data_IF_844931929837
#
_entry.id   IF_844931929837
#
_cell.length_a   1.000
_cell.length_b   1.000
_cell.length_c   1.000
_cell.angle_alpha   90.00
_cell.angle_beta   90.00
_cell.angle_gamma   90.00
#
_symmetry.space_group_name_H-M   'P 1'
#
loop_
_entity.id
_entity.type
_entity.pdbx_description
1 polymer ?
#
# COMPACT_ATOMS: atom_id res chain seq x y z
N UNK A 1 -52.80 -68.06 35.33
CA UNK A 1 -52.99 -67.23 34.32
C UNK A 1 -52.45 -66.85 33.03
N UNK A 2 -52.78 -66.67 32.41
CA UNK A 2 -52.02 -66.53 31.11
C UNK A 2 -51.05 -65.96 30.96
N UNK A 3 -49.68 -66.42 30.24
CA UNK A 3 -49.12 -65.49 29.30
C UNK A 3 -49.79 -64.99 28.28
N UNK A 4 -49.59 -63.87 28.03
CA UNK A 4 -49.69 -63.37 26.06
C UNK A 4 -48.41 -62.94 25.66
N UNK A 5 -48.14 -63.86 25.00
CA UNK A 5 -46.47 -63.38 23.56
C UNK A 5 -47.29 -62.61 22.94
N UNK A 6 -46.84 -61.40 22.51
CA UNK A 6 -47.13 -60.73 21.24
C UNK A 6 -46.47 -60.76 20.16
N UNK A 7 -46.89 -62.04 19.37
CA UNK A 7 -46.28 -61.90 17.50
C UNK A 7 -46.34 -61.34 17.13
N UNK A 8 -44.81 -60.26 16.86
CA UNK A 8 -44.90 -59.06 16.10
C UNK A 8 -44.44 -59.62 14.53
N UNK A 9 -44.25 -60.55 14.13
CA UNK A 9 -43.83 -61.17 12.85
C UNK A 9 -44.83 -62.03 12.51
N UNK A 10 -45.39 -61.36 10.97
CA UNK A 10 -46.29 -61.99 10.93
C UNK A 10 -45.58 -63.56 9.39
N UNK A 11 -46.41 -64.88 9.66
CA UNK A 11 -46.04 -65.71 9.03
C UNK A 11 -45.64 -65.43 7.58
N UNK A 12 -44.58 -66.38 6.91
CA UNK A 12 -44.58 -66.23 6.10
C UNK A 12 -45.38 -66.09 4.19
N UNK A 13 -46.38 -66.81 4.80
CA UNK A 13 -47.20 -66.90 3.81
C UNK A 13 -48.20 -66.09 4.08
N UNK A 14 -48.26 -65.02 4.97
CA UNK A 14 -49.09 -63.93 4.95
C UNK A 14 -48.31 -62.82 4.57
N UNK A 15 -47.28 -62.69 4.21
CA UNK A 15 -46.03 -61.56 4.38
C UNK A 15 -46.29 -60.89 2.94
N UNK A 16 -46.94 -61.96 1.88
CA UNK A 16 -46.97 -61.44 0.50
C UNK A 16 -48.37 -60.73 0.16
N UNK A 17 -49.89 -61.03 1.40
CA UNK A 17 -50.54 -60.58 1.01
C UNK A 17 -50.68 -59.00 1.54
N UNK A 18 -49.51 -58.27 2.28
CA UNK A 18 -49.92 -56.60 2.65
C UNK A 18 -49.15 -56.16 1.57
N UNK A 19 -50.08 -55.36 0.82
CA UNK A 19 -49.92 -54.41 -0.30
C UNK A 19 -48.68 -54.40 -1.16
N UNK A 20 -49.37 -54.69 -2.12
CA UNK A 20 -49.03 -54.65 -3.71
C UNK A 20 -48.85 -52.90 -3.88
N UNK A 21 -48.25 -52.34 -3.48
CA UNK A 21 -47.91 -50.87 -3.63
C UNK A 21 -47.52 -50.83 -4.96
N UNK A 22 -48.28 -50.77 -6.45
CA UNK A 22 -47.30 -50.23 -7.38
C UNK A 22 -46.63 -49.00 -6.51
N UNK A 23 -45.01 -48.83 -7.73
CA UNK A 23 -44.19 -47.93 -7.12
C UNK A 23 -45.13 -47.05 -8.17
N UNK A 24 -44.83 -45.66 -7.07
CA UNK A 24 -44.97 -44.30 -7.75
C UNK A 24 -43.85 -43.67 -8.96
N UNK A 25 -42.69 -44.15 -8.64
CA UNK A 25 -41.98 -43.68 -9.35
C UNK A 25 -41.51 -44.74 -10.54
N UNK A 26 -39.65 -44.84 -11.28
CA UNK A 26 -39.66 -45.80 -12.13
C UNK A 26 -40.67 -45.91 -13.41
N UNK A 27 -41.71 -44.90 -13.47
CA UNK A 27 -42.39 -44.80 -14.47
C UNK A 27 -41.84 -44.53 -16.25
N UNK A 28 -42.61 -44.74 -17.37
CA UNK A 28 -42.26 -44.33 -18.60
C UNK A 28 -42.50 -43.05 -18.99
N UNK A 29 -42.95 -42.27 -18.17
CA UNK A 29 -43.12 -40.81 -18.31
C UNK A 29 -43.05 -39.81 -17.03
N UNK A 30 -42.14 -40.60 -16.44
CA UNK A 30 -41.16 -40.18 -15.29
C UNK A 30 -41.02 -38.66 -15.24
N UNK A 31 -40.50 -37.71 -16.20
CA UNK A 31 -39.73 -36.70 -16.41
C UNK A 31 -40.66 -35.36 -17.04
N UNK A 32 -42.24 -35.73 -17.33
CA UNK A 32 -43.19 -34.97 -17.58
C UNK A 32 -43.83 -34.43 -16.44
N UNK A 33 -43.77 -35.11 -15.06
CA UNK A 33 -44.72 -34.96 -13.80
C UNK A 33 -43.95 -33.69 -13.12
N UNK A 34 -43.91 -32.65 -12.69
CA UNK A 34 -43.68 -32.08 -11.64
C UNK A 34 -42.23 -32.14 -10.62
N UNK A 35 -41.10 -32.29 -10.28
CA UNK A 35 -40.46 -32.46 -9.58
C UNK A 35 -40.93 -32.68 -8.51
N UNK A 36 -40.45 -33.59 -7.63
CA UNK A 36 -40.98 -33.81 -6.29
C UNK A 36 -40.20 -34.58 -5.42
N UNK A 37 -39.68 -33.92 -3.90
CA UNK A 37 -38.24 -34.28 -3.30
C UNK A 37 -38.67 -35.77 -2.67
N UNK A 38 -39.74 -35.96 -2.12
CA UNK A 38 -39.86 -37.55 -1.79
C UNK A 38 -40.14 -38.22 -3.14
N UNK A 39 -40.46 -38.23 -3.72
CA UNK A 39 -40.57 -39.32 -5.30
C UNK A 39 -39.39 -39.60 -5.91
N UNK A 40 -38.43 -38.37 -5.81
CA UNK A 40 -37.19 -38.51 -6.94
C UNK A 40 -35.71 -39.24 -5.69
N UNK A 41 -35.69 -38.40 -4.65
CA UNK A 41 -34.68 -38.04 -4.06
C UNK A 41 -35.15 -39.19 -2.68
N UNK A 42 -36.08 -39.40 -2.59
CA UNK A 42 -35.91 -39.81 -0.85
C UNK A 42 -36.63 -41.32 -1.41
N UNK A 43 -37.77 -41.66 -2.23
CA UNK A 43 -38.35 -43.05 -2.59
C UNK A 43 -36.81 -43.97 -3.20
N UNK A 44 -36.08 -42.92 -4.43
CA UNK A 44 -35.36 -43.36 -4.93
C UNK A 44 -33.82 -42.46 -5.45
N UNK A 45 -32.68 -42.63 -6.51
CA UNK A 45 -31.99 -42.27 -6.23
C UNK A 45 -31.88 -40.99 -7.38
N UNK A 46 -31.81 -39.62 -6.74
CA UNK A 46 -31.99 -38.97 -7.61
C UNK A 46 -30.63 -38.41 -8.61
N UNK A 47 -30.19 -37.83 -9.73
CA UNK A 47 -29.24 -37.26 -10.31
C UNK A 47 -29.47 -35.07 -9.78
N UNK A 48 -28.55 -34.41 -10.21
CA UNK A 48 -28.31 -33.16 -9.98
C UNK A 48 -28.92 -32.32 -10.37
N UNK A 49 -29.71 -32.74 -11.48
CA UNK A 49 -30.73 -31.76 -12.25
C UNK A 49 -32.29 -32.08 -12.08
N UNK A 50 -32.22 -33.28 -11.23
CA UNK A 50 -33.71 -33.91 -10.75
C UNK A 50 -34.23 -32.94 -9.46
N UNK A 51 -32.64 -32.76 -8.68
CA UNK A 51 -32.94 -31.70 -7.22
C UNK A 51 -33.02 -30.54 -7.75
N UNK A 52 -31.94 -29.66 -9.01
CA UNK A 52 -32.87 -28.97 -9.41
C UNK A 52 -34.04 -28.06 -10.01
N UNK A 53 -34.51 -29.21 -10.38
CA UNK A 53 -36.38 -29.33 -10.78
C UNK A 53 -37.09 -29.30 -9.47
N UNK A 54 -36.56 -29.92 -8.68
CA UNK A 54 -37.06 -30.06 -7.28
C UNK A 54 -37.69 -28.82 -7.00
N UNK A 55 -35.86 -28.10 -6.70
CA UNK A 55 -36.21 -26.69 -5.89
C UNK A 55 -36.13 -25.41 -6.35
N UNK A 56 -36.29 -25.13 -7.85
CA UNK A 56 -36.15 -24.31 -8.70
C UNK A 56 -35.47 -23.26 -8.73
N UNK A 57 -34.90 -23.52 -7.40
CA UNK A 57 -33.06 -22.81 -6.68
C UNK A 57 -31.90 -23.28 -6.86
N UNK A 58 -31.20 -22.03 -7.11
CA UNK A 58 -29.91 -22.81 -7.30
C UNK A 58 -29.38 -23.02 -5.66
N UNK A 59 -29.52 -21.88 -4.96
CA UNK A 59 -28.86 -21.96 -3.67
C UNK A 59 -29.55 -23.17 -2.86
N UNK A 60 -30.86 -23.67 -2.78
CA UNK A 60 -31.56 -24.71 -2.16
C UNK A 60 -30.93 -25.65 -2.55
N UNK A 61 -30.76 -26.18 -4.03
CA UNK A 61 -30.46 -26.99 -4.98
C UNK A 61 -28.98 -27.52 -4.49
N UNK A 62 -28.15 -26.41 -4.57
CA UNK A 62 -26.59 -26.96 -3.42
C UNK A 62 -26.78 -27.49 -1.95
N UNK A 63 -27.39 -26.31 -1.52
CA UNK A 63 -27.76 -26.48 -0.02
C UNK A 63 -28.79 -27.86 0.83
N UNK A 64 -29.61 -28.83 -0.22
CA UNK A 64 -29.69 -30.06 -0.19
C UNK A 64 -28.83 -30.87 -0.93
N UNK A 65 -28.22 -31.08 -1.91
CA UNK A 65 -27.02 -31.46 -2.97
C UNK A 65 -26.01 -32.23 -2.11
N UNK A 66 -25.51 -31.61 -1.40
CA UNK A 66 -24.08 -31.50 -0.33
C UNK A 66 -24.47 -32.34 0.67
N UNK A 67 -25.75 -32.50 1.48
CA UNK A 67 -26.12 -33.20 2.66
C UNK A 67 -26.54 -34.62 1.70
N UNK A 68 -26.91 -34.66 0.51
CA UNK A 68 -27.37 -35.76 0.14
C UNK A 68 -26.39 -36.85 -0.66
N UNK A 69 -25.24 -36.64 -0.72
CA UNK A 69 -24.28 -37.41 -1.36
C UNK A 69 -23.24 -37.85 -0.22
N UNK A 70 -22.85 -36.76 0.62
CA UNK A 70 -21.44 -37.39 1.90
C UNK A 70 -22.36 -36.81 3.47
N UNK A 71 -23.50 -35.44 3.44
CA UNK A 71 -24.03 -35.69 4.88
C UNK A 71 -23.66 -34.42 4.75
N UNK A 72 -24.56 -33.75 6.17
CA UNK A 72 -24.34 -32.59 6.37
C UNK A 72 -23.05 -32.50 7.44
N UNK A 73 -22.11 -31.71 6.76
CA UNK A 73 -20.99 -31.72 7.76
C UNK A 73 -20.88 -30.73 9.09
N UNK A 74 -22.11 -30.07 9.02
CA UNK A 74 -22.04 -29.12 10.26
C UNK A 74 -22.98 -29.55 11.18
N UNK A 75 -23.74 -30.36 10.94
CA UNK A 75 -24.42 -31.41 12.56
C UNK A 75 -23.18 -31.30 13.27
N UNK A 76 -22.33 -31.68 13.16
CA UNK A 76 -21.15 -31.68 14.22
C UNK A 76 -20.67 -30.52 14.67
N UNK A 77 -21.23 -29.50 14.58
CA UNK A 77 -20.82 -28.13 15.09
C UNK A 77 -19.83 -27.72 14.93
N UNK A 78 -18.79 -27.72 13.65
CA UNK A 78 -17.67 -27.53 13.94
C UNK A 78 -16.71 -26.27 14.54
N UNK A 79 -17.83 -24.94 13.83
CA UNK A 79 -17.34 -23.98 14.03
C UNK A 79 -17.40 -23.42 15.15
N UNK A 80 -16.62 -23.03 16.10
CA UNK A 80 -16.79 -22.46 17.54
C UNK A 80 -16.67 -20.77 17.38
N UNK A 81 -16.73 -21.05 18.59
CA UNK A 81 -16.50 -18.97 18.72
C UNK A 81 -17.61 -18.04 18.30
N UNK A 82 -19.12 -18.87 17.85
CA UNK A 82 -20.14 -18.47 17.30
C UNK A 82 -20.03 -18.04 15.59
N UNK A 83 -19.51 -18.16 15.36
CA UNK A 83 -18.86 -18.80 13.55
C UNK A 83 -20.07 -19.36 13.24
N UNK A 84 -20.66 -19.11 11.50
CA UNK A 84 -21.54 -19.87 10.84
C UNK A 84 -20.86 -21.00 10.44
N UNK A 85 -21.51 -22.06 10.60
CA UNK A 85 -21.50 -23.62 9.18
C UNK A 85 -22.03 -23.31 7.87
N UNK A 86 -21.47 -23.56 6.47
CA UNK A 86 -21.71 -23.83 5.23
C UNK A 86 -21.70 -25.02 5.08
N UNK A 87 -22.35 -26.12 4.33
CA UNK A 87 -22.49 -27.23 4.12
C UNK A 87 -21.75 -27.50 2.62
N UNK A 88 -20.66 -28.50 2.16
CA UNK A 88 -20.41 -28.22 0.86
C UNK A 88 -19.95 -30.00 0.45
N UNK A 89 -19.72 -30.00 -0.81
CA UNK A 89 -19.18 -31.83 -0.95
C UNK A 89 -17.86 -31.89 -0.82
N UNK A 90 -17.70 -32.73 0.54
CA UNK A 90 -16.68 -33.18 1.03
C UNK A 90 -15.85 -32.10 1.93
N UNK A 91 -16.41 -30.81 2.07
CA UNK A 91 -15.74 -29.97 2.57
C UNK A 91 -17.03 -28.90 3.51
N UNK A 92 -16.88 -28.66 4.83
CA UNK A 92 -17.41 -27.34 4.92
C UNK A 92 -16.84 -25.73 5.23
N UNK A 93 -17.53 -24.59 4.97
CA UNK A 93 -16.25 -23.88 5.43
C UNK A 93 -17.23 -23.00 6.70
N UNK A 94 -16.61 -21.94 7.41
CA UNK A 94 -16.71 -21.24 8.69
C UNK A 94 -17.00 -19.98 8.58
N UNK A 95 -18.02 -19.61 8.40
CA UNK A 95 -17.83 -17.98 8.76
C UNK A 95 -17.72 -17.17 10.02
N UNK A 96 -16.24 -16.93 9.95
CA UNK A 96 -15.96 -16.49 11.73
C UNK A 96 -16.83 -15.01 12.31
N UNK A 97 -16.83 -15.01 13.86
CA UNK A 97 -17.30 -13.93 14.51
C UNK A 97 -16.30 -12.61 14.76
N UNK A 98 -16.61 -11.65 14.57
CA UNK A 98 -15.50 -10.65 14.54
C UNK A 98 -14.35 -10.37 15.72
N UNK A 99 -13.04 -10.94 15.71
CA UNK A 99 -12.17 -11.50 16.06
C UNK A 99 -11.60 -12.93 16.35
N UNK A 100 -11.85 -13.65 15.28
CA UNK A 100 -11.96 -15.10 15.50
C UNK A 100 -11.43 -15.23 13.66
N UNK A 101 -10.71 -16.57 14.00
CA UNK A 101 -10.10 -16.75 12.60
C UNK A 101 -9.62 -18.27 12.60
N UNK A 102 -8.96 -18.87 12.09
CA UNK A 102 -8.62 -20.47 11.67
C UNK A 102 -10.18 -21.64 11.07
N UNK A 103 -9.78 -22.60 10.46
CA UNK A 103 -10.55 -23.47 9.94
C UNK A 103 -12.09 -23.43 10.73
N UNK A 104 -12.13 -23.57 12.07
CA UNK A 104 -13.05 -23.78 13.25
C UNK A 104 -13.37 -22.50 13.59
N UNK A 105 -12.90 -21.33 13.30
CA UNK A 105 -12.83 -20.30 13.52
C UNK A 105 -12.23 -19.89 15.72
N UNK A 106 -11.30 -21.44 15.57
CA UNK A 106 -10.80 -21.71 16.73
C UNK A 106 -9.60 -20.58 17.14
N UNK A 107 -9.03 -19.64 16.75
CA UNK A 107 -8.06 -19.00 17.01
C UNK A 107 -8.61 -17.04 17.53
N UNK A 108 -8.39 -16.55 18.41
CA UNK A 108 -8.28 -15.37 18.31
C UNK A 108 -7.60 -14.50 17.79
N UNK A 109 -7.93 -13.72 16.79
CA UNK A 109 -7.43 -12.53 16.33
C UNK A 109 -6.64 -11.73 17.07
N UNK A 110 -5.51 -11.65 18.14
CA UNK A 110 -4.91 -10.90 18.33
C UNK A 110 -4.61 -9.41 17.36
N UNK A 111 -5.50 -8.32 17.93
CA UNK A 111 -4.95 -7.18 16.92
C UNK A 111 -3.95 -6.34 17.65
N UNK A 112 -2.75 -6.75 16.39
CA UNK A 112 -1.13 -6.19 17.48
C UNK A 112 -1.23 -5.52 16.54
N UNK A 113 0.12 -4.38 16.39
CA UNK A 113 0.81 -3.00 15.65
C UNK A 113 1.73 -4.37 14.97
N UNK A 114 2.08 -5.60 15.24
CA UNK A 114 3.28 -6.17 14.23
C UNK A 114 2.22 -6.87 13.39
N UNK A 115 0.55 -6.60 13.21
CA UNK A 115 -0.08 -7.32 12.18
C UNK A 115 -0.90 -6.61 11.66
N UNK A 116 -0.42 -6.02 10.43
CA UNK A 116 -0.84 -5.34 9.03
C UNK A 116 -0.70 -3.68 9.60
N UNK A 117 -0.07 -3.51 10.74
CA UNK A 117 0.34 -2.14 11.56
C UNK A 117 -1.28 -2.32 12.19
N UNK A 118 -1.98 -2.92 12.43
CA UNK A 118 -3.13 -2.92 13.68
C UNK A 118 -4.37 -2.42 12.99
N UNK A 119 -4.16 -2.50 11.54
CA UNK A 119 -5.74 -1.99 10.41
C UNK A 119 -5.16 -0.26 10.41
N UNK A 120 -4.00 -0.20 10.77
CA UNK A 120 -4.19 1.67 11.24
C UNK A 120 -3.37 2.29 9.78
N UNK A 121 -4.17 3.35 9.51
CA UNK A 121 -3.50 3.76 8.16
C UNK A 121 -2.18 4.24 8.33
N UNK A 122 -2.03 5.06 9.73
CA UNK A 122 -0.67 5.81 10.08
C UNK A 122 -0.52 5.12 11.68
N UNK A 123 -0.47 5.59 11.86
CA UNK A 123 0.46 5.02 13.92
C UNK A 123 -0.26 4.22 14.51
N UNK A 124 0.19 3.04 14.64
CA UNK A 124 -0.31 2.16 15.53
C UNK A 124 0.59 2.45 17.25
N UNK A 125 -0.32 1.99 18.05
CA UNK A 125 0.30 1.69 19.59
C UNK A 125 -0.48 0.53 20.06
N UNK A 126 -0.29 -0.16 20.69
CA UNK A 126 -0.84 -1.27 21.49
C UNK A 126 -1.16 -1.04 23.14
N UNK A 127 -2.62 -0.68 23.28
CA UNK A 127 -2.53 0.21 25.08
C UNK A 127 -3.63 -1.45 24.93
N UNK A 128 -3.20 -1.85 27.03
CA UNK A 128 -3.84 -2.65 27.34
C UNK A 128 -4.93 -4.28 26.57
N UNK A 129 -4.02 -4.56 25.89
CA UNK A 129 -4.11 -5.85 24.90
C UNK A 129 -5.13 -5.28 23.65
N UNK A 130 -5.55 -4.25 23.32
CA UNK A 130 -6.27 -3.18 22.28
C UNK A 130 -5.13 -2.78 21.37
N UNK A 131 -5.21 -2.38 20.54
CA UNK A 131 -4.57 -1.30 19.25
C UNK A 131 -5.31 0.08 19.19
N UNK A 132 -4.74 1.18 19.40
CA UNK A 132 -4.89 2.55 19.40
C UNK A 132 -4.20 3.15 18.19
N UNK A 133 -5.02 3.60 17.20
CA UNK A 133 -4.42 4.58 16.08
C UNK A 133 -4.18 6.03 15.65
N UNK A 134 -3.48 6.30 15.19
CA UNK A 134 -3.38 8.08 15.68
C UNK A 134 -3.20 8.29 14.32
N UNK A 135 -2.92 9.98 13.71
CA UNK A 135 -2.47 9.65 12.82
C UNK A 135 -1.35 11.22 12.68
N UNK A 136 -0.77 11.69 11.33
CA UNK A 136 0.23 12.61 11.01
C UNK A 136 -0.70 14.17 11.23
N UNK A 137 0.19 14.98 11.07
CA UNK A 137 -0.23 16.41 11.03
C UNK A 137 -1.02 16.85 9.48
N UNK A 138 -2.12 17.57 10.23
CA UNK A 138 -3.23 17.48 9.17
C UNK A 138 -3.55 16.72 8.74
N UNK A 139 -4.22 15.22 9.53
CA UNK A 139 -5.09 14.71 9.58
C UNK A 139 -5.81 14.15 10.51
N UNK A 140 -7.16 14.18 10.65
CA UNK A 140 -7.87 13.54 11.32
C UNK A 140 -7.86 11.72 11.12
N UNK A 141 -8.62 11.30 12.77
CA UNK A 141 -8.49 9.78 12.35
C UNK A 141 -10.47 9.38 12.48
N UNK A 142 -10.76 8.81 11.31
CA UNK A 142 -12.21 8.68 10.97
C UNK A 142 -13.24 7.57 11.83
N UNK A 143 -14.53 7.59 12.08
CA UNK A 143 -15.05 7.23 12.69
C UNK A 143 -15.09 5.78 12.99
N UNK A 144 -13.96 4.96 11.69
CA UNK A 144 -14.00 3.52 12.35
C UNK A 144 -12.62 3.50 13.21
N UNK A 145 -11.83 4.68 13.96
CA UNK A 145 -11.32 4.16 14.37
C UNK A 145 -9.63 3.99 14.19
N UNK A 146 -9.65 3.39 12.94
CA UNK A 146 -8.29 3.06 11.87
C UNK A 146 -7.94 4.08 10.90
N UNK A 147 -8.79 4.71 10.02
CA UNK A 147 -8.49 5.49 8.79
C UNK A 147 -7.91 7.07 9.43
N UNK A 148 -6.99 7.50 8.44
CA UNK A 148 -6.43 8.66 8.76
C UNK A 148 -7.00 9.78 7.27
N UNK A 149 -8.14 10.38 7.67
CA UNK A 149 -8.66 11.12 6.44
C UNK A 149 -8.29 12.89 7.04
N UNK A 150 -7.51 13.35 5.96
CA UNK A 150 -6.93 14.66 5.77
C UNK A 150 -8.14 15.82 6.19
N UNK A 151 -7.73 16.91 6.90
CA UNK A 151 -8.53 18.38 6.71
C UNK A 151 -8.06 19.10 6.07
N UNK A 152 -6.63 19.30 5.18
CA UNK A 152 -5.88 19.71 4.10
C UNK A 152 -6.04 19.46 3.22
N UNK A 153 -6.07 20.52 1.81
CA UNK A 153 -6.19 20.25 0.36
C UNK A 153 -4.86 19.82 -0.09
N UNK A 154 -3.56 20.36 0.75
CA UNK A 154 -2.13 19.69 0.48
C UNK A 154 -1.70 19.18 1.94
N UNK A 155 -2.28 18.27 2.46
CA UNK A 155 -1.42 17.82 3.45
C UNK A 155 -0.18 17.39 3.46
N UNK A 156 0.51 16.71 4.56
CA UNK A 156 2.00 15.83 4.62
C UNK A 156 1.91 14.65 3.70
N UNK A 157 2.89 14.38 3.30
CA UNK A 157 3.13 13.15 2.51
C UNK A 157 2.65 12.58 1.72
N UNK A 158 1.15 13.42 0.99
CA UNK A 158 0.74 12.82 -0.13
C UNK A 158 1.61 13.20 -1.52
N UNK A 159 1.21 12.58 -2.89
CA UNK A 159 1.43 13.04 -3.76
C UNK A 159 0.32 13.44 -4.59
N UNK A 160 0.46 14.21 -5.62
CA UNK A 160 -0.28 15.66 -5.89
C UNK A 160 -0.60 15.62 -7.49
N UNK A 161 -0.18 14.16 -8.05
CA UNK A 161 -0.53 13.79 -9.28
C UNK A 161 -1.95 14.39 -10.30
N UNK A 162 -1.82 15.13 -11.38
CA UNK A 162 -2.73 15.56 -11.54
C UNK A 162 -4.08 14.64 -11.67
N UNK A 163 -5.45 15.08 -11.41
CA UNK A 163 -6.61 14.08 -11.09
C UNK A 163 -6.99 14.02 -12.67
N UNK A 164 -6.44 13.15 -13.04
CA UNK A 164 -6.97 12.20 -14.35
C UNK A 164 -8.29 12.32 -14.45
N UNK A 165 -9.83 13.27 -15.37
CA UNK A 165 -11.08 12.94 -15.16
C UNK A 165 -11.45 11.79 -15.78
N UNK A 166 -11.66 10.74 -14.32
CA UNK A 166 -12.84 9.80 -15.10
C UNK A 166 -13.77 10.93 -14.20
N UNK A 167 -14.33 10.54 -15.85
CA UNK A 167 -16.13 11.33 -16.16
C UNK A 167 -16.74 10.03 -15.14
N UNK A 168 -17.58 10.70 -14.19
CA UNK A 168 -18.13 9.66 -13.40
C UNK A 168 -19.71 9.98 -14.52
N UNK A 169 -19.77 9.12 -15.03
CA UNK A 169 -20.73 9.39 -16.18
C UNK A 169 -22.27 8.93 -15.57
N UNK A 170 -23.35 10.08 -15.15
CA UNK A 170 -24.51 9.39 -14.41
C UNK A 170 -25.26 8.56 -15.20
N UNK A 171 -25.71 7.54 -15.41
CA UNK A 171 -26.68 6.80 -16.30
C UNK A 171 -27.95 6.96 -15.59
N UNK A 172 -28.56 8.15 -16.30
CA UNK A 172 -30.03 8.37 -15.58
C UNK A 172 -30.63 8.38 -16.79
N UNK A 173 -32.18 7.54 -16.06
CA UNK A 173 -33.05 6.30 -16.25
C UNK A 173 -33.83 7.91 -17.30
N UNK A 174 -34.22 7.64 -18.94
CA UNK A 174 -35.22 8.27 -19.27
C UNK A 174 -35.96 7.73 -20.56
N UNK A 175 -36.69 7.40 -20.83
CA UNK A 175 -37.48 6.67 -22.35
C UNK A 175 -37.87 8.01 -22.50
N UNK A 176 -38.23 8.04 -23.99
CA UNK A 176 -39.61 6.92 -24.71
C UNK A 176 -39.30 6.56 -26.15
N UNK A 177 -40.47 5.84 -26.56
CA UNK A 177 -40.85 5.77 -27.86
C UNK A 177 -40.15 5.95 -28.88
N UNK A 178 -40.03 4.74 -29.41
CA UNK A 178 -40.86 4.01 -30.94
C UNK A 178 -40.54 4.94 -32.42
N UNK A 179 -39.19 4.32 -33.30
CA UNK A 179 -40.01 4.73 -34.34
C UNK A 179 -39.01 3.82 -36.12
N UNK A 180 -39.78 2.84 -36.61
CA UNK A 180 -39.79 2.72 -37.68
C UNK A 180 -38.88 2.64 -38.58
N UNK A 181 -38.19 2.33 -38.91
CA UNK A 181 -37.91 1.38 -40.88
C UNK A 181 -37.13 0.45 -40.67
N UNK A 182 -37.58 -0.74 -41.92
CA UNK A 182 -36.71 -2.13 -41.95
C UNK A 182 -35.27 -1.64 -42.29
N UNK A 183 -34.50 -2.71 -42.71
CA UNK A 183 -33.97 -3.78 -43.89
C UNK A 183 -32.79 -4.38 -43.10
N UNK A 184 -32.77 -5.65 -42.96
CA UNK A 184 -32.65 -7.28 -43.55
C UNK A 184 -32.20 -7.60 -45.09
N UNK A 185 -31.23 -8.39 -45.29
CA UNK A 185 -31.06 -9.38 -44.44
C UNK A 185 -29.55 -10.19 -44.79
N UNK A 186 -29.21 -11.19 -43.79
CA UNK A 186 -28.58 -12.17 -44.08
C UNK A 186 -26.64 -12.62 -43.43
N UNK A 187 -26.40 -13.67 -43.29
CA UNK A 187 -26.71 -14.72 -43.01
C UNK A 187 -26.24 -15.72 -41.99
N UNK A 188 -27.10 -16.93 -41.60
CA UNK A 188 -26.89 -17.53 -40.26
C UNK A 188 -25.74 -19.03 -40.34
N UNK A 189 -24.50 -19.57 -39.63
CA UNK A 189 -24.34 -20.25 -38.97
C UNK A 189 -23.48 -21.28 -39.51
N UNK A 190 -22.64 -22.55 -39.11
CA UNK A 190 -23.51 -22.87 -37.81
C UNK A 190 -21.87 -22.76 -36.55
N UNK A 191 -22.96 -23.02 -35.59
CA UNK A 191 -22.41 -23.41 -33.94
C UNK A 191 -21.64 -25.18 -34.09
N UNK A 192 -21.16 -25.97 -33.98
CA UNK A 192 -20.86 -26.89 -33.24
C UNK A 192 -19.96 -26.92 -32.14
N UNK A 193 -20.03 -28.40 -31.28
CA UNK A 193 -19.33 -28.53 -30.11
C UNK A 193 -18.10 -29.37 -29.52
N UNK A 194 -17.75 -29.87 -28.92
CA UNK A 194 -16.75 -30.31 -28.66
C UNK A 194 -16.26 -31.80 -28.69
N UNK A 195 -14.97 -32.05 -28.69
CA UNK A 195 -14.60 -32.85 -27.59
C UNK A 195 -12.94 -33.30 -28.30
N UNK A 196 -12.09 -33.60 -27.08
CA UNK A 196 -10.65 -33.73 -26.52
C UNK A 196 -9.65 -33.77 -27.96
N UNK A 197 -8.90 -33.35 -27.12
CA UNK A 197 -7.47 -33.92 -26.23
C UNK A 197 -6.43 -33.63 -26.32
N UNK A 198 -5.29 -33.52 -26.05
CA UNK A 198 -3.71 -33.51 -25.55
C UNK A 198 -2.96 -32.13 -26.51
N UNK A 199 -2.59 -31.58 -25.35
CA UNK A 199 -1.27 -30.60 -25.14
C UNK A 199 -0.51 -31.12 -26.44
N UNK A 200 0.27 -29.77 -27.09
CA UNK A 200 1.97 -29.42 -26.64
C UNK A 200 1.86 -27.83 -26.73
N UNK A 201 3.36 -27.58 -26.55
CA UNK A 201 3.83 -26.23 -25.83
C UNK A 201 3.61 -24.78 -26.67
N UNK A 202 4.30 -24.20 -26.41
CA UNK A 202 4.63 -22.48 -27.10
C UNK A 202 3.14 -21.86 -28.00
N UNK A 203 3.01 -20.77 -27.21
CA UNK A 203 2.11 -19.99 -27.96
C UNK A 203 2.83 -18.19 -27.75
N UNK A 204 3.22 -17.80 -28.76
CA UNK A 204 3.83 -16.46 -28.67
C UNK A 204 2.33 -15.24 -28.41
N UNK A 205 2.70 -14.09 -27.18
CA UNK A 205 1.51 -13.00 -27.30
C UNK A 205 2.07 -12.06 -28.77
N UNK A 206 0.73 -11.53 -28.87
CA UNK A 206 0.26 -10.52 -29.91
C UNK A 206 0.83 -9.44 -29.44
N UNK A 207 1.01 -8.24 -30.39
CA UNK A 207 1.88 -7.11 -30.51
C UNK A 207 1.47 -6.29 -29.14
N UNK A 208 2.61 -6.07 -28.31
CA UNK A 208 2.49 -4.61 -27.27
C UNK A 208 2.48 -3.20 -28.35
N UNK A 209 2.06 -2.48 -27.97
CA UNK A 209 1.98 -0.92 -28.81
C UNK A 209 3.16 -0.54 -28.43
N UNK A 210 4.16 0.29 -29.48
CA UNK A 210 5.53 0.36 -29.04
C UNK A 210 5.43 1.85 -27.77
N UNK A 211 5.92 0.76 -27.03
CA UNK A 211 6.88 2.12 -25.92
C UNK A 211 8.19 2.46 -26.38
N UNK A 212 8.41 3.49 -26.21
CA UNK A 212 9.51 4.42 -26.95
C UNK A 212 11.29 3.64 -26.02
N UNK A 213 11.80 3.12 -27.17
CA UNK A 213 12.82 2.70 -26.75
C UNK A 213 14.46 4.12 -26.41
N UNK A 214 13.85 4.89 -25.71
CA UNK A 214 15.09 6.40 -25.27
C UNK A 214 14.62 7.15 -24.33
N UNK A 215 15.01 6.84 -23.28
CA UNK A 215 16.39 7.43 -23.03
C UNK A 215 17.22 7.15 -21.49
N UNK A 216 18.44 7.28 -21.35
CA UNK A 216 19.49 7.02 -20.20
C UNK A 216 18.81 8.29 -19.49
N UNK A 217 18.23 8.00 -18.39
CA UNK A 217 17.89 9.30 -16.86
C UNK A 217 19.14 8.86 -16.20
N UNK A 218 19.24 10.22 -15.23
CA UNK A 218 20.74 10.26 -14.45
C UNK A 218 20.54 11.20 -14.13
N UNK A 219 20.74 11.54 -12.25
CA UNK A 219 21.08 10.42 -11.60
C UNK A 219 21.21 8.82 -11.78
N UNK A 220 22.58 8.68 -11.12
CA UNK A 220 22.59 7.04 -11.53
C UNK A 220 21.76 6.07 -11.29
N UNK A 221 21.24 5.66 -12.42
CA UNK A 221 19.74 4.90 -12.40
C UNK A 221 18.94 5.64 -11.97
N UNK A 222 18.17 6.97 -11.79
CA UNK A 222 17.65 7.65 -11.38
C UNK A 222 16.78 7.77 -12.36
N UNK A 223 15.35 7.84 -12.53
CA UNK A 223 14.40 8.56 -13.33
C UNK A 223 13.87 9.94 -12.95
N UNK A 224 13.30 10.51 -13.96
CA UNK A 224 12.53 12.26 -13.65
C UNK A 224 11.49 12.06 -12.65
N UNK A 225 11.52 13.13 -11.88
CA UNK A 225 10.10 13.39 -10.96
C UNK A 225 9.12 14.04 -11.93
N UNK A 226 8.06 12.68 -12.14
CA UNK A 226 6.44 13.59 -12.70
C UNK A 226 6.18 14.97 -11.70
N UNK A 227 5.12 15.74 -12.56
CA UNK A 227 4.32 17.01 -11.37
C UNK A 227 3.94 16.12 -10.55
N UNK A 228 4.36 16.79 -9.34
CA UNK A 228 3.18 16.42 -8.46
C UNK A 228 4.18 14.93 -7.37
N UNK A 229 4.96 14.58 -8.07
CA UNK A 229 5.58 13.19 -7.51
C UNK A 229 6.58 13.13 -6.22
N UNK A 230 7.15 14.50 -6.36
CA UNK A 230 8.38 14.78 -5.07
C UNK A 230 8.11 16.44 -4.44
N UNK A 231 6.52 16.69 -4.07
CA UNK A 231 6.43 18.02 -4.02
C UNK A 231 6.86 18.54 -2.75
N UNK A 232 7.39 17.94 -1.73
CA UNK A 232 8.28 18.22 -0.32
C UNK A 232 9.74 18.07 -0.79
N UNK A 233 9.97 18.61 -2.33
CA UNK A 233 11.11 19.08 -2.39
C UNK A 233 12.13 20.64 -2.44
N UNK A 234 12.53 20.76 -1.66
CA UNK A 234 13.46 22.31 -1.64
C UNK A 234 14.79 22.06 -2.17
N UNK A 235 15.13 23.26 -2.75
CA UNK A 235 16.58 23.61 -3.53
C UNK A 235 17.39 24.57 -2.56
N UNK A 236 18.39 24.69 -1.95
CA UNK A 236 19.15 25.79 -1.46
C UNK A 236 20.00 26.10 -2.47
N UNK A 237 19.71 27.31 -2.95
CA UNK A 237 20.64 28.10 -3.25
C UNK A 237 21.56 29.71 -3.14
N UNK A 238 22.68 29.83 -3.67
CA UNK A 238 23.84 30.26 -2.95
C UNK A 238 23.42 32.07 -3.46
N UNK A 239 24.07 33.14 -3.26
CA UNK A 239 23.42 34.53 -3.66
C UNK A 239 24.08 34.76 -5.70
N UNK A 240 24.52 33.59 -6.23
CA UNK A 240 24.74 33.38 -7.47
C UNK A 240 23.19 32.74 -8.04
N UNK A 241 22.42 32.56 -7.59
CA UNK A 241 21.40 31.44 -7.90
C UNK A 241 21.94 30.05 -7.61
N UNK A 242 22.98 29.53 -7.73
CA UNK A 242 23.49 28.06 -7.87
C UNK A 242 22.99 27.29 -6.99
N UNK A 243 22.14 26.10 -7.05
CA UNK A 243 21.67 25.53 -6.22
C UNK A 243 23.25 24.48 -5.66
N UNK A 244 22.95 24.22 -4.52
CA UNK A 244 24.21 23.59 -3.50
C UNK A 244 24.09 23.16 -2.58
N UNK A 245 22.83 22.45 -2.44
CA UNK A 245 21.91 21.34 -1.32
C UNK A 245 20.82 20.93 -1.47
N UNK A 246 20.10 19.86 -1.26
CA UNK A 246 18.57 19.24 -1.31
C UNK A 246 18.00 20.47 0.05
N UNK A 247 16.74 19.78 0.21
CA UNK A 247 16.16 20.57 1.42
C UNK A 247 14.50 19.24 1.28
N UNK A 248 14.06 19.03 2.50
CA UNK A 248 12.69 18.59 2.71
C UNK A 248 11.56 19.62 3.47
N UNK A 249 10.41 20.30 2.44
CA UNK A 249 9.64 20.78 3.31
C UNK A 249 8.89 19.94 4.61
N UNK A 250 8.75 20.55 5.48
CA UNK A 250 7.95 20.28 6.82
C UNK A 250 6.77 20.74 7.15
N UNK A 251 6.97 22.45 6.84
CA UNK A 251 5.66 23.15 6.54
C UNK A 251 5.88 24.34 6.23
N UNK A 252 5.02 25.34 6.10
CA UNK A 252 4.97 26.51 5.46
C UNK A 252 6.08 27.38 5.84
N UNK A 253 6.61 27.67 6.75
CA UNK A 253 7.74 28.36 7.34
C UNK A 253 9.31 27.18 7.51
N UNK A 254 9.01 25.90 7.43
CA UNK A 254 10.02 25.01 7.71
C UNK A 254 10.76 23.81 6.63
N UNK A 255 11.60 23.77 6.72
CA UNK A 255 12.62 22.69 5.67
C UNK A 255 13.70 22.21 6.53
N UNK A 256 13.62 21.17 6.37
CA UNK A 256 14.83 20.13 7.13
C UNK A 256 15.87 19.94 6.28
N UNK A 257 17.05 19.97 6.11
CA UNK A 257 18.46 19.88 5.55
C UNK A 257 19.54 19.81 6.53
N UNK A 258 20.45 19.26 5.76
CA UNK A 258 21.79 18.82 6.20
C UNK A 258 22.36 19.89 7.22
N UNK A 259 23.15 19.73 7.91
CA UNK A 259 24.02 20.90 8.76
C UNK A 259 25.19 21.10 8.08
N UNK A 260 26.28 20.51 7.45
CA UNK A 260 26.70 20.89 6.65
C UNK A 260 27.10 22.17 5.53
N UNK A 261 25.48 21.52 4.90
CA UNK A 261 25.37 22.20 3.72
C UNK A 261 25.20 24.00 4.73
N UNK A 262 24.99 24.09 5.59
CA UNK A 262 25.12 25.29 6.55
C UNK A 262 26.36 26.40 6.37
N UNK A 263 27.94 25.18 5.88
CA UNK A 263 29.01 25.37 5.78
C UNK A 263 29.43 25.79 4.56
N UNK A 264 28.43 25.28 3.64
CA UNK A 264 29.28 25.80 1.98
C UNK A 264 28.54 27.48 1.53
N UNK A 265 27.47 27.74 2.06
CA UNK A 265 27.46 29.68 1.51
C UNK A 265 26.95 30.41 3.11
N UNK A 266 27.52 31.53 3.17
CA UNK A 266 27.04 32.33 3.90
C UNK A 266 25.75 33.08 3.76
N UNK A 267 25.05 32.87 3.02
CA UNK A 267 23.59 33.50 2.67
C UNK A 267 23.39 32.50 1.53
N UNK A 268 22.16 32.21 1.77
CA UNK A 268 21.32 31.25 0.24
C UNK A 268 19.73 31.19 0.70
N UNK A 269 19.09 31.00 -0.14
CA UNK A 269 17.74 31.29 -0.55
C UNK A 269 17.59 29.83 -0.70
N UNK A 270 15.92 29.57 0.05
CA UNK A 270 15.43 28.15 -0.76
C UNK A 270 14.21 27.93 -1.68
N UNK A 271 14.22 27.61 -2.85
CA UNK A 271 13.53 27.33 -3.78
C UNK A 271 12.66 26.29 -3.55
N UNK A 272 11.32 26.14 -4.07
CA UNK A 272 10.48 25.14 -3.30
C UNK A 272 9.81 25.00 -5.05
N UNK A 273 8.76 23.96 -5.68
CA UNK A 273 8.35 23.84 -6.35
C UNK A 273 8.89 23.87 -8.11
N UNK A 274 10.59 23.85 -7.98
CA UNK A 274 11.61 23.77 -9.32
C UNK A 274 11.54 22.45 -10.09
N UNK A 275 11.12 21.95 -11.06
CA UNK A 275 11.19 20.68 -11.71
C UNK A 275 12.39 20.83 -12.83
N UNK A 276 12.55 21.70 -13.40
CA UNK A 276 13.70 21.97 -14.44
C UNK A 276 14.47 23.32 -14.02
N UNK A 277 15.73 23.58 -13.80
CA UNK A 277 16.38 24.59 -13.58
C UNK A 277 16.87 25.33 -14.44
N UNK A 278 16.16 25.03 -16.15
CA UNK A 278 16.54 25.97 -17.24
C UNK A 278 15.16 26.63 -17.37
N UNK A 279 14.17 26.33 -16.92
CA UNK A 279 12.59 27.01 -17.02
C UNK A 279 12.08 27.36 -15.89
N UNK A 280 11.17 28.33 -16.40
CA UNK A 280 10.32 29.08 -15.36
C UNK A 280 9.32 28.27 -15.27
N UNK A 281 8.59 26.89 -15.11
CA UNK A 281 7.09 26.68 -15.47
C UNK A 281 6.14 27.16 -14.62
N UNK A 282 5.87 28.61 -13.38
CA UNK A 282 5.54 29.62 -13.51
C UNK A 282 4.75 28.96 -11.50
N UNK A 283 5.28 28.39 -10.99
CA UNK A 283 4.97 27.51 -9.85
C UNK A 283 5.57 27.55 -8.50
N UNK A 284 7.22 28.34 -8.92
CA UNK A 284 8.17 28.27 -8.14
C UNK A 284 8.45 29.09 -7.34
N UNK A 285 8.89 29.12 -6.12
CA UNK A 285 9.27 29.98 -5.04
C UNK A 285 10.65 30.19 -4.58
N UNK A 286 10.87 31.49 -4.50
CA UNK A 286 12.13 31.74 -3.46
C UNK A 286 12.00 32.28 -2.32
N UNK A 287 12.20 31.76 -1.32
CA UNK A 287 11.85 31.95 0.14
C UNK A 287 13.19 32.32 0.74
N UNK A 288 13.33 34.15 1.45
CA UNK A 288 14.67 34.04 2.39
C UNK A 288 14.39 33.34 3.74
N UNK A 289 15.93 33.03 4.48
CA UNK A 289 15.85 32.53 5.59
C UNK A 289 15.82 33.13 6.53
N UNK A 290 15.16 33.15 7.53
CA UNK A 290 15.49 33.80 8.99
C UNK A 290 16.32 33.29 9.92
N UNK A 291 15.74 32.43 10.01
CA UNK A 291 17.20 31.58 10.83
C UNK A 291 17.39 30.25 10.52
N UNK A 292 18.61 29.69 11.01
CA UNK A 292 19.19 28.48 10.94
C UNK A 292 19.81 28.09 12.03
N UNK A 293 18.76 26.64 12.51
CA UNK A 293 18.95 25.87 13.37
C UNK A 293 19.58 24.42 13.50
N UNK A 294 20.75 25.26 13.45
CA UNK A 294 22.07 23.23 13.21
C UNK A 294 21.81 22.64 14.43
N UNK A 295 22.09 21.64 14.85
CA UNK A 295 21.96 20.31 15.91
C UNK A 295 23.54 20.89 16.78
N UNK A 296 23.35 20.91 17.54
CA UNK A 296 24.37 21.82 18.24
C UNK A 296 26.10 20.61 18.78
N UNK A 297 25.97 19.50 18.53
CA UNK A 297 26.59 18.17 18.69
C UNK A 297 26.69 18.14 16.97
N UNK A 298 26.92 18.58 15.96
CA UNK A 298 27.16 18.48 14.81
C UNK A 298 28.72 18.22 14.31
N UNK A 299 29.31 16.95 13.83
CA UNK A 299 30.70 16.76 13.99
C UNK A 299 31.25 16.88 12.49
N UNK A 300 31.90 18.32 12.19
CA UNK A 300 32.25 18.08 10.75
C UNK A 300 33.32 16.87 10.12
N UNK A 301 33.92 16.35 11.04
CA UNK A 301 34.52 15.22 10.53
C UNK A 301 34.71 13.80 10.82
N UNK A 302 33.40 13.57 10.71
CA UNK A 302 32.52 12.17 10.86
C UNK A 302 31.31 12.46 10.13
N UNK A 303 30.22 13.70 9.82
CA UNK A 303 28.89 14.03 9.86
C UNK A 303 27.90 13.77 11.34
N UNK A 304 28.30 13.13 12.10
CA UNK A 304 27.54 12.81 13.04
C UNK A 304 26.79 14.27 13.15
N UNK A 305 25.40 13.78 13.66
CA UNK A 305 24.61 14.69 13.98
C UNK A 305 24.65 15.78 12.95
N UNK A 306 24.89 15.42 11.42
CA UNK A 306 24.37 16.19 9.89
C UNK A 306 22.57 16.41 9.95
N UNK A 307 21.90 17.20 10.75
CA UNK A 307 20.70 17.87 10.69
C UNK A 307 21.05 19.49 11.27
N UNK A 308 20.19 20.44 10.25
CA UNK A 308 19.57 21.16 10.16
C UNK A 308 17.95 21.72 9.99
N UNK A 309 17.16 22.42 11.00
CA UNK A 309 16.12 23.30 10.50
C UNK A 309 16.39 24.29 10.11
N UNK A 310 16.03 24.92 8.89
CA UNK A 310 15.92 26.30 8.25
C UNK A 310 14.09 26.95 8.61
N UNK A 311 13.97 28.23 9.50
CA UNK A 311 12.77 28.72 9.24
C UNK A 311 13.07 29.90 8.20
N UNK A 312 11.79 29.80 7.46
CA UNK A 312 11.43 30.49 6.77
C UNK A 312 10.86 32.18 6.89
N UNK A 313 11.41 33.08 6.33
CA UNK A 313 11.07 34.39 6.25
C UNK A 313 9.60 35.04 6.12
N UNK A 314 9.36 34.01 4.92
CA UNK A 314 7.60 34.21 4.33
C UNK A 314 7.57 32.93 4.03
N UNK A 315 6.05 32.53 4.01
CA UNK A 315 5.26 31.10 3.88
C UNK A 315 5.37 30.83 2.64
N UNK A 316 5.41 29.37 2.56
CA UNK A 316 5.53 28.35 0.99
C UNK A 316 4.24 28.38 0.96
N UNK A 317 3.34 28.97 -0.14
CA UNK A 317 2.32 28.77 -0.30
C UNK A 317 2.22 27.32 -0.92
N UNK A 318 1.92 26.15 0.03
CA UNK A 318 1.37 25.01 -0.95
C UNK A 318 0.07 24.96 -2.23
N UNK A 319 0.74 24.04 -3.23
CA UNK A 319 0.49 23.34 -4.61
C UNK A 319 0.47 22.39 -4.95
N UNK A 320 -0.04 21.95 -6.27
CA UNK A 320 0.36 19.98 -6.66
C UNK A 320 1.62 20.05 -6.53
N UNK A 321 2.70 20.60 -7.16
CA UNK A 321 3.65 20.69 -6.96
C UNK A 321 4.70 21.22 -5.59
N UNK A 322 3.83 21.65 -5.17
CA UNK A 322 4.49 22.29 -3.60
C UNK A 322 3.57 21.28 -2.10
N UNK A 323 4.07 20.38 -1.65
CA UNK A 323 3.19 20.33 -0.37
C UNK A 323 4.66 19.46 0.57
N UNK A 324 3.99 19.31 2.07
CA UNK A 324 4.96 18.92 2.95
C UNK A 324 4.99 17.38 2.88
N UNK A 325 6.14 17.06 3.64
CA UNK A 325 6.74 15.41 3.92
C UNK A 325 5.89 15.32 5.42
N UNK A 326 5.54 14.28 5.38
CA UNK A 326 5.36 13.86 7.06
C UNK A 326 6.35 13.52 7.82
N UNK A 327 6.62 13.94 9.28
CA UNK A 327 7.53 13.23 10.13
C UNK A 327 6.91 12.14 11.10
N UNK A 328 7.08 11.15 11.14
CA UNK A 328 6.60 9.57 11.57
C UNK A 328 6.87 9.57 13.14
N UNK A 329 6.00 9.27 13.91
CA UNK A 329 6.30 8.68 15.33
C UNK A 329 7.79 7.91 15.31
N UNK A 330 8.67 7.91 16.42
CA UNK A 330 9.57 6.77 16.53
C UNK A 330 9.74 5.77 16.71
N UNK A 331 9.10 5.55 17.94
CA UNK A 331 8.94 3.58 17.94
C UNK A 331 8.01 3.37 16.93
N UNK A 332 7.16 3.74 15.86
CA UNK A 332 6.35 3.46 15.36
C UNK A 332 7.39 3.19 13.95
N UNK A 333 8.23 4.29 13.16
CA UNK A 333 9.22 4.36 12.24
C UNK A 333 10.05 3.26 12.18
N UNK A 334 10.69 2.95 13.63
CA UNK A 334 11.77 2.16 13.94
C UNK A 334 10.88 0.70 13.45
N UNK A 335 9.43 0.04 13.63
CA UNK A 335 9.35 -0.98 13.61
C UNK A 335 8.34 -1.24 12.17
N UNK A 336 8.11 0.00 11.55
CA UNK A 336 7.15 0.22 10.56
C UNK A 336 7.71 0.77 9.33
N UNK A 337 8.49 1.55 9.20
CA UNK A 337 9.13 2.38 7.93
C UNK A 337 10.55 1.90 8.06
N UNK A 338 11.21 1.56 9.11
CA UNK A 338 12.91 0.88 8.52
C UNK A 338 12.68 -0.65 8.64
N UNK A 339 11.59 -1.17 8.42
CA UNK A 339 11.07 -2.67 7.81
C UNK A 339 10.94 -2.49 6.02
N UNK A 340 10.25 -1.59 6.19
CA UNK A 340 10.38 -1.68 4.28
C UNK A 340 11.18 -2.01 3.32
N UNK A 341 11.16 -2.48 2.33
CA UNK A 341 12.37 -2.63 1.51
C UNK A 341 13.39 -1.95 0.83
N UNK A 342 12.52 -0.37 0.88
CA UNK A 342 13.02 0.64 0.03
C UNK A 342 12.27 1.60 0.76
N UNK A 343 13.17 3.19 0.90
CA UNK A 343 12.91 4.39 0.59
C UNK A 343 13.31 4.80 -0.99
N UNK A 344 12.67 6.41 -0.88
CA UNK A 344 13.07 7.17 -2.17
C UNK A 344 13.87 8.52 -1.82
N UNK A 345 14.64 8.92 -2.60
CA UNK A 345 15.46 10.10 -2.83
C UNK A 345 15.07 10.71 -3.86
N UNK A 346 15.43 12.11 -3.81
CA UNK A 346 15.02 12.59 -4.79
C UNK A 346 16.07 14.34 -4.66
N UNK A 347 16.09 14.77 -6.08
CA UNK A 347 17.13 15.90 -5.68
C UNK A 347 18.08 16.61 -7.45
N UNK A 348 18.69 17.32 -7.03
CA UNK A 348 19.43 18.01 -8.65
C UNK A 348 20.82 17.11 -8.16
N UNK A 349 21.24 16.53 -7.39
CA UNK A 349 22.80 16.61 -7.39
C UNK A 349 23.25 15.33 -8.90
N UNK A 350 24.56 15.35 -8.80
CA UNK A 350 25.47 14.96 -9.75
C UNK A 350 25.45 13.92 -10.23
N UNK A 351 24.87 13.27 -11.82
CA UNK A 351 24.04 12.37 -12.56
C UNK A 351 25.06 10.99 -12.52
N UNK A 352 26.43 11.67 -11.98
CA UNK A 352 27.50 10.52 -11.91
C UNK A 352 28.77 10.86 -10.80
N UNK A 353 29.83 10.29 -10.39
CA UNK A 353 30.72 10.56 -9.71
C UNK A 353 31.50 11.47 -10.62
N UNK A 354 31.80 12.95 -9.83
CA UNK A 354 32.58 13.97 -10.66
C UNK A 354 31.62 14.62 -12.06
N UNK A 355 30.41 13.88 -12.18
CA UNK A 355 29.69 15.02 -13.13
C UNK A 355 29.05 16.38 -12.97
N UNK A 356 28.01 16.46 -13.81
CA UNK A 356 27.41 18.00 -13.85
C UNK A 356 26.35 17.41 -13.13
N UNK A 357 25.72 18.72 -12.25
CA UNK A 357 24.42 18.58 -11.62
C UNK A 357 23.62 18.11 -12.46
N UNK A 358 22.51 17.95 -12.15
CA UNK A 358 20.73 17.79 -12.74
C UNK A 358 20.06 18.77 -12.83
N UNK A 359 19.71 19.65 -14.45
CA UNK A 359 19.28 20.49 -14.08
C UNK A 359 17.53 20.66 -13.93
N UNK A 360 17.04 19.01 -13.86
CA UNK A 360 15.65 18.02 -14.13
C UNK A 360 15.84 17.61 -12.50
N UNK A 361 14.46 17.68 -11.59
CA UNK A 361 14.44 16.86 -10.72
C UNK A 361 14.14 15.66 -11.19
N UNK A 362 15.30 14.81 -10.38
CA UNK A 362 15.79 12.98 -10.75
C UNK A 362 14.86 12.68 -9.22
N UNK A 363 14.09 11.46 -9.33
CA UNK A 363 14.52 9.98 -7.95
C UNK A 363 14.42 8.99 -8.16
N UNK A 364 15.49 8.75 -7.35
CA UNK A 364 15.78 6.87 -7.37
C UNK A 364 14.99 6.37 -5.93
N UNK A 365 15.03 5.21 -6.21
CA UNK A 365 14.65 4.29 -5.20
C UNK A 365 15.29 3.32 -4.63
N UNK A 366 15.64 3.15 -3.46
CA UNK A 366 17.05 2.48 -2.71
C UNK A 366 16.62 1.60 -1.71
N UNK A 367 17.42 0.54 -1.48
CA UNK A 367 16.72 -0.39 -0.47
C UNK A 367 17.73 -0.18 0.54
N UNK A 368 17.16 -0.73 1.68
CA UNK A 368 17.71 -0.40 3.26
C UNK A 368 18.81 -1.23 3.35
N UNK A 369 19.70 -1.21 3.86
CA UNK A 369 20.98 -2.04 3.77
C UNK A 369 21.30 -2.28 5.37
N UNK A 370 21.71 -2.94 6.09
CA UNK A 370 21.42 -4.40 7.16
C UNK A 370 22.55 -3.50 8.14
N UNK A 371 22.79 -2.63 8.97
CA UNK A 371 24.20 -2.39 9.95
C UNK A 371 24.85 -2.65 10.02
N UNK A 372 25.00 -3.65 9.93
CA UNK A 372 26.33 -4.28 10.25
C UNK A 372 27.18 -4.08 8.49
N UNK A 373 26.43 -4.63 7.27
CA UNK A 373 26.80 -4.31 5.77
C UNK A 373 27.30 -3.15 6.07
N UNK A 374 26.17 -2.34 5.90
CA UNK A 374 26.57 -0.91 5.91
C UNK A 374 28.21 -0.50 6.89
N UNK A 375 28.15 -0.71 8.34
CA UNK A 375 29.08 -0.72 8.59
C UNK A 375 30.57 -1.44 7.93
N UNK A 376 30.81 -2.43 7.21
CA UNK A 376 31.63 -2.87 6.99
C UNK A 376 32.27 -2.68 5.32
N UNK A 377 31.36 -2.12 4.98
CA UNK A 377 31.35 -1.81 3.59
C UNK A 377 32.16 -0.17 3.48
N UNK A 378 32.15 0.40 4.89
CA UNK A 378 32.53 2.23 5.08
C UNK A 378 33.80 2.18 5.92
N UNK A 379 35.02 3.01 5.22
CA UNK A 379 36.12 2.85 6.13
C UNK A 379 36.11 4.15 7.31
N UNK A 380 34.87 4.46 7.29
CA UNK A 380 34.33 5.68 8.29
C UNK A 380 33.46 5.15 9.03
N UNK A 381 33.36 5.75 10.54
CA UNK A 381 32.32 5.11 11.92
C UNK A 381 30.66 5.30 11.31
N UNK A 382 30.27 4.84 10.80
CA UNK A 382 28.78 4.81 11.25
C UNK A 382 27.92 4.65 12.32
N UNK A 383 27.68 5.82 12.80
CA UNK A 383 27.11 6.01 14.33
C UNK A 383 25.55 5.59 14.34
N UNK A 384 24.69 5.48 15.43
CA UNK A 384 23.64 5.09 15.72
C UNK A 384 22.98 6.56 15.48
N UNK A 385 23.36 7.40 14.67
CA UNK A 385 22.32 8.50 14.58
C UNK A 385 22.56 8.21 12.53
N UNK A 386 22.71 7.10 11.76
CA UNK A 386 22.89 6.65 10.62
C UNK A 386 22.25 5.79 10.57
N UNK A 387 22.08 5.88 8.66
CA UNK A 387 21.93 4.20 8.21
C UNK A 387 22.53 4.19 6.46
N UNK A 388 22.48 3.66 6.08
CA UNK A 388 22.59 2.95 4.62
C UNK A 388 21.74 3.21 3.77
N UNK A 389 21.74 3.57 2.52
CA UNK A 389 20.54 3.08 1.60
C UNK A 389 21.26 2.81 0.48
N UNK A 390 21.01 1.91 -0.72
CA UNK A 390 21.41 2.22 -2.67
C UNK A 390 21.81 0.80 -2.48
N UNK A 391 22.81 0.06 -3.97
CA UNK A 391 22.58 -0.94 -3.99
C UNK A 391 23.98 -1.83 -4.14
N UNK A 392 23.94 -2.41 -4.13
CA UNK A 392 25.84 -3.17 -3.84
C UNK A 392 26.49 -3.56 -5.28
N UNK A 393 25.80 -3.96 -5.85
CA UNK A 393 26.63 -4.27 -7.45
C UNK A 393 26.16 -3.29 -8.79
N UNK A 394 24.48 -2.68 -8.36
CA UNK A 394 24.05 -2.00 -9.44
C UNK A 394 24.63 0.01 -9.16
N UNK A 395 24.65 0.19 -10.58
CA UNK A 395 25.68 1.56 -10.71
C UNK A 395 24.08 2.88 -10.48
N UNK A 396 23.62 2.43 -9.45
CA UNK A 396 22.45 3.76 -8.89
C UNK A 396 22.99 4.08 -7.55
N UNK A 397 22.51 5.40 -7.19
CA UNK A 397 23.06 5.72 -6.06
C UNK A 397 23.06 7.41 -6.06
N UNK A 398 22.47 8.19 -4.74
CA UNK A 398 22.39 9.73 -4.72
C UNK A 398 24.03 9.57 -4.53
N UNK A 399 23.96 11.33 -5.18
CA UNK A 399 25.23 11.79 -5.41
C UNK A 399 25.56 13.35 -4.74
N UNK A 400 26.61 13.44 -5.10
CA UNK A 400 27.20 15.28 -4.70
C UNK A 400 26.03 16.43 -5.19
N UNK A 401 25.62 17.20 -4.31
CA UNK A 401 24.50 18.11 -4.58
C UNK A 401 22.67 17.49 -4.34
N UNK A 402 23.15 16.58 -3.77
CA UNK A 402 21.63 15.82 -3.18
C UNK A 402 21.39 16.05 -1.88
N UNK A 403 22.71 15.99 -1.51
CA UNK A 403 22.89 16.68 0.00
C UNK A 403 22.16 17.65 0.92
N UNK A 404 21.58 16.70 2.26
CA UNK A 404 20.22 17.84 2.73
C UNK A 404 18.67 17.36 2.16
N UNK A 405 18.66 16.68 1.07
CA UNK A 405 17.73 16.09 0.29
C UNK A 405 17.02 15.16 0.80
N UNK A 406 15.71 15.20 0.78
CA UNK A 406 15.07 13.99 1.29
C UNK A 406 15.39 12.59 1.28
N UNK A 407 15.11 11.66 1.75
CA UNK A 407 14.73 10.27 2.29
C UNK A 407 13.32 9.92 2.68
N UNK A 408 12.87 9.51 2.03
CA UNK A 408 10.89 9.69 2.50
C UNK A 408 10.89 8.12 2.29
N UNK A 409 10.22 7.46 2.77
CA UNK A 409 9.45 6.16 2.63
C UNK A 409 8.32 6.07 2.60
N UNK A 410 6.90 5.18 1.92
CA UNK A 410 5.81 5.33 1.94
C UNK A 410 5.17 4.27 2.75
N UNK A 411 4.31 4.28 3.22
CA UNK A 411 3.64 3.34 4.19
C UNK A 411 2.00 3.81 3.50
N UNK A 412 1.47 2.48 3.01
CA UNK A 412 -0.15 2.87 2.64
C UNK A 412 0.21 4.30 1.44
N UNK A 413 -0.72 5.16 1.61
CA UNK A 413 -0.69 5.98 0.95
C UNK A 413 -0.01 7.26 1.80
N UNK A 414 1.03 7.37 2.17
CA UNK A 414 1.46 8.29 2.77
C UNK A 414 3.18 8.14 2.76
N UNK A 415 3.56 9.33 2.75
CA UNK A 415 5.24 9.22 2.89
C UNK A 415 5.81 10.34 3.99
N UNK A 416 6.65 9.56 4.27
CA UNK A 416 7.17 9.74 5.94
C UNK A 416 8.95 10.33 5.65
N UNK A 417 9.49 11.30 5.89
CA UNK A 417 10.62 11.45 6.08
C UNK A 417 11.29 10.43 7.19
N UNK A 418 12.09 9.58 6.80
CA UNK A 418 12.96 8.92 7.16
C UNK A 418 14.59 8.85 7.38
N UNK A 419 14.94 9.90 6.36
CA UNK A 419 16.53 10.08 6.44
C UNK A 419 16.61 11.66 5.95
N UNK A 420 17.82 12.00 6.06
CA UNK A 420 18.02 13.19 5.04
C UNK A 420 19.72 12.24 4.41
N UNK A 421 19.94 13.31 3.23
CA UNK A 421 21.08 12.97 2.22
C UNK A 421 22.18 13.32 3.19
N UNK A 422 23.41 12.59 3.47
CA UNK A 422 24.27 13.53 4.44
C UNK A 422 25.66 13.09 3.34
N UNK A 423 26.37 11.73 3.33
CA UNK A 423 27.62 11.90 2.79
C UNK A 423 27.64 10.46 2.19
N UNK A 424 28.85 9.86 1.45
CA UNK A 424 28.56 8.98 0.64
C UNK A 424 30.71 8.66 0.51
N UNK A 425 30.92 7.18 -0.42
CA UNK A 425 32.44 7.18 -0.88
C UNK A 425 32.53 7.31 -1.81
N UNK A 426 31.80 8.19 -2.43
CA UNK A 426 32.24 8.00 -3.98
C UNK A 426 30.41 8.08 -4.32
N UNK A 427 29.99 8.10 -5.46
CA UNK A 427 28.53 7.63 -5.71
C UNK A 427 28.95 6.50 -6.49
N UNK A 428 27.89 5.80 -6.20
CA UNK A 428 27.98 4.52 -7.08
C UNK A 428 28.87 3.29 -7.23
N UNK A 429 29.60 2.64 -5.74
CA UNK A 429 30.95 2.41 -6.25
C UNK A 429 30.22 1.08 -5.49
N UNK A 430 30.60 -0.21 -6.43
CA UNK A 430 30.59 -1.42 -5.91
C UNK A 430 30.96 -1.73 -4.75
N UNK A 431 29.94 -2.10 -3.69
CA UNK A 431 30.39 -2.40 -2.26
C UNK A 431 30.61 -1.28 -1.44
N UNK A 432 29.34 -0.11 -1.77
CA UNK A 432 29.16 0.98 -1.20
C UNK A 432 28.30 1.62 -1.43
N UNK A 433 27.67 2.12 -0.31
CA UNK A 433 26.09 2.42 -0.40
C UNK A 433 26.73 4.35 0.19
N UNK A 434 24.74 5.29 -0.19
CA UNK A 434 24.51 6.44 0.57
C UNK A 434 24.42 6.43 2.00
N UNK A 435 24.95 7.23 2.64
CA UNK A 435 25.12 7.63 4.38
C UNK A 435 23.79 8.81 4.31
N UNK A 436 22.87 8.39 5.56
CA UNK A 436 21.84 9.17 5.52
C UNK A 436 21.57 9.02 7.13
N UNK A 437 21.42 10.79 7.48
CA UNK A 437 21.24 10.92 8.69
C UNK A 437 19.61 10.16 9.49
N UNK A 438 19.39 9.44 10.35
CA UNK A 438 18.60 8.79 10.73
C UNK A 438 17.53 9.58 11.44
N UNK A 439 16.33 10.30 10.87
CA UNK A 439 15.47 11.18 11.12
C UNK A 439 14.39 10.57 12.41
N UNK A 440 14.24 9.46 12.89
CA UNK A 440 13.93 9.22 14.09
C UNK A 440 14.68 9.04 15.21
N UNK A 441 15.40 9.67 15.28
CA UNK A 441 16.53 9.83 16.22
C UNK A 441 16.69 11.56 16.99
N UNK A 442 15.73 12.40 15.63
CA UNK A 442 15.90 13.86 15.86
C UNK A 442 14.13 14.40 15.72
N UNK A 443 13.55 13.57 15.45
CA UNK A 443 12.17 14.09 15.66
C UNK A 443 11.54 15.12 16.92
N UNK A 444 12.04 14.68 18.25
CA UNK A 444 11.71 15.45 19.56
C UNK A 444 13.05 16.64 19.64
N UNK A 445 14.02 17.05 18.35
CA UNK A 445 14.69 17.99 18.44
C UNK A 445 13.94 18.89 17.35
N UNK A 446 13.44 18.24 15.91
CA UNK A 446 12.80 18.71 14.59
C UNK A 446 11.79 19.68 15.86
N UNK A 447 10.99 18.92 16.70
CA UNK A 447 9.68 19.43 16.87
C UNK A 447 9.98 21.14 17.78
N UNK A 448 11.14 20.71 18.70
CA UNK A 448 11.53 21.86 19.18
C UNK A 448 12.21 22.88 18.50
N UNK A 449 13.02 22.90 17.67
CA UNK A 449 13.52 23.40 16.40
C UNK A 449 12.51 24.21 15.90
N UNK A 450 11.63 23.64 15.54
CA UNK A 450 10.24 24.00 14.87
C UNK A 450 9.31 25.08 15.35
N UNK A 451 9.60 24.80 17.08
CA UNK A 451 9.36 26.12 17.62
C UNK A 451 9.94 27.19 18.39
N UNK A 452 10.94 27.10 17.84
CA UNK A 452 12.51 27.99 18.40
C UNK A 452 12.43 29.60 17.51
N UNK A 453 11.74 30.58 18.07
CA UNK A 453 11.65 31.61 18.32
C UNK A 453 13.22 31.88 17.20
N UNK A 454 13.23 33.26 16.85
CA UNK A 454 14.99 33.68 16.51
C UNK A 454 14.93 34.33 18.06
N UNK A 455 15.81 33.90 18.72
CA UNK A 455 16.88 34.14 19.47
C UNK A 455 17.62 35.42 18.99
N UNK A 456 17.25 36.61 19.48
CA UNK A 456 17.80 37.84 19.14
C UNK A 456 19.47 37.93 19.28
N UNK A 457 20.30 38.08 18.70
CA UNK A 457 21.58 38.15 18.89
C UNK A 457 22.18 38.53 19.94
N UNK A 458 22.16 37.82 21.25
CA UNK A 458 23.17 38.57 22.21
C UNK A 458 24.54 38.65 22.29
N UNK A 459 25.08 39.39 21.42
CA UNK A 459 26.48 39.79 21.53
C UNK A 459 26.80 39.57 23.08
N UNK A 460 28.40 38.97 23.44
CA UNK A 460 28.66 39.15 24.60
C UNK A 460 29.45 40.76 25.04
N UNK A 461 28.88 41.77 25.62
CA UNK A 461 29.42 42.85 25.52
C UNK A 461 30.90 42.51 26.69
N UNK A 462 32.08 43.10 26.19
CA UNK A 462 33.18 42.86 27.00
C UNK A 462 33.22 43.94 27.89
N UNK A 463 34.08 43.47 28.89
CA UNK A 463 34.41 43.96 30.07
C UNK A 463 35.28 43.68 30.91
#
# INVERSE_FOLDING_TARGET
>A
TRNHEVVVFLPRDRAHSVLERARRANSFWEEMKKGNLERECLEETCSYEEAREVFEDQQKTDEFWNKYKDGDQCESSPCQNQGKCKDGLGEYNCTCAEGFEGKNCELLTRKLCSLDNGDCDQFCREEQSSVVCSCASGYILGDNGKSCISTEPFPCGKRTLGRSRRSADHGSEAAPEAGRSEQEPGDLGPTEGPLHLLSLNDTEPGPEEDEDESSLVRIVGGRDCREGECPWQALLVNEENEGFCGGTILSEFHVLTAAHCLHQAKKFKVRVGDRNLEKEEGDEAAHEVEVTVKHSRFVRETYDFDIAVLKLKTPITFRTNVAPACLPEKNWAEATLLTQKTGIVSGFGRTHERGRPSSTLKMLEVPYVDRNTCKLSSSFLITPNMFCAGYDEQPEDACQGDSGGPHVTRFRDTYFVTGIVSWGEGCARRGKYGVYTKVTNFLKWIERSMRARAEAGAEPHPQ
#
